data_IF_746269744263
#
_entry.id   IF_746269744263
#
_cell.length_a   1.000
_cell.length_b   1.000
_cell.length_c   1.000
_cell.angle_alpha   90.00
_cell.angle_beta   90.00
_cell.angle_gamma   90.00
#
_symmetry.space_group_name_H-M   'P 1'
#
loop_
_entity.id
_entity.type
_entity.pdbx_description
1 polymer ?
#
# COMPACT_ATOMS: atom_id res chain seq x y z
N UNK A 1 -22.58 16.62 -8.96
CA UNK A 1 -21.29 15.48 -9.02
C UNK A 1 -20.13 16.73 -9.11
N UNK A 2 -20.38 17.68 -9.57
CA UNK A 2 -19.28 18.76 -10.11
C UNK A 2 -18.27 19.43 -8.13
N UNK A 3 -18.86 19.06 -6.93
CA UNK A 3 -17.89 19.23 -5.57
C UNK A 3 -16.82 18.87 -5.42
N UNK A 4 -16.89 17.11 -5.48
CA UNK A 4 -15.91 16.17 -5.20
C UNK A 4 -14.90 16.35 -6.56
N UNK A 5 -14.86 16.30 -7.21
CA UNK A 5 -13.87 16.43 -8.79
C UNK A 5 -13.30 18.24 -8.27
N UNK A 6 -13.67 18.67 -8.07
CA UNK A 6 -13.00 19.77 -7.66
C UNK A 6 -11.88 19.94 -6.37
N UNK A 7 -12.86 18.90 -5.33
CA UNK A 7 -11.28 18.99 -4.23
C UNK A 7 -10.32 17.61 -4.54
N UNK A 8 -10.72 17.04 -4.84
CA UNK A 8 -9.74 16.19 -5.70
C UNK A 8 -8.76 16.86 -6.06
N UNK A 9 -8.82 17.88 -7.33
CA UNK A 9 -8.13 18.63 -7.89
C UNK A 9 -7.33 19.56 -6.98
N UNK A 10 -7.86 20.58 -6.08
CA UNK A 10 -7.31 21.06 -5.01
C UNK A 10 -6.26 20.59 -4.17
N UNK A 11 -6.78 19.24 -4.01
CA UNK A 11 -5.81 18.45 -3.19
C UNK A 11 -4.46 18.36 -3.63
N UNK A 12 -4.61 17.71 -5.10
CA UNK A 12 -3.38 17.51 -5.96
C UNK A 12 -2.99 18.18 -6.35
N UNK A 13 -2.82 19.81 -6.44
CA UNK A 13 -2.66 21.13 -6.79
C UNK A 13 -1.90 21.51 -5.30
N UNK A 14 -2.05 21.06 -4.08
CA UNK A 14 -1.41 21.23 -2.55
C UNK A 14 -0.43 20.06 -2.40
N UNK A 15 -0.70 19.28 -2.93
CA UNK A 15 0.34 17.76 -2.84
C UNK A 15 1.55 18.67 -4.15
N UNK A 16 1.21 19.03 -5.21
CA UNK A 16 2.10 19.44 -5.87
C UNK A 16 2.84 20.50 -5.64
N UNK A 17 2.24 21.52 -4.92
CA UNK A 17 2.92 22.76 -4.20
C UNK A 17 4.11 22.40 -3.14
N UNK A 18 3.56 21.37 -2.42
CA UNK A 18 4.44 20.56 -1.14
C UNK A 18 5.95 20.11 -2.14
N UNK A 19 5.44 19.36 -3.03
CA UNK A 19 6.72 18.45 -3.75
C UNK A 19 7.65 19.62 -4.18
N UNK A 20 6.99 20.82 -5.03
CA UNK A 20 7.57 21.59 -5.44
C UNK A 20 8.50 22.38 -4.66
N UNK A 21 8.22 22.83 -3.23
CA UNK A 21 8.78 23.33 -2.19
C UNK A 21 10.13 22.24 -2.10
N UNK A 22 9.42 20.84 -1.92
CA UNK A 22 10.57 19.82 -0.92
C UNK A 22 11.79 20.04 -1.81
N UNK A 23 11.76 20.12 -2.97
CA UNK A 23 12.62 20.00 -4.35
C UNK A 23 13.03 21.05 -4.41
N UNK A 24 12.76 22.36 -4.16
CA UNK A 24 13.54 23.87 -4.03
C UNK A 24 13.98 24.00 -2.88
N UNK A 25 13.33 23.07 -1.72
CA UNK A 25 15.13 22.77 -0.43
C UNK A 25 15.42 21.88 -0.74
N UNK A 26 15.42 20.80 -1.55
CA UNK A 26 16.69 20.17 -1.43
C UNK A 26 17.72 20.60 -3.00
N UNK A 27 17.58 21.45 -3.71
CA UNK A 27 18.42 21.86 -4.26
C UNK A 27 18.86 22.95 -3.80
N UNK A 28 18.47 23.80 -3.01
CA UNK A 28 19.11 24.69 -1.87
C UNK A 28 20.33 24.13 -0.90
N UNK A 29 19.48 23.46 -0.29
CA UNK A 29 20.70 22.40 0.58
C UNK A 29 21.88 21.77 -0.25
N UNK A 30 21.59 21.12 -1.23
CA UNK A 30 22.62 20.83 -2.56
C UNK A 30 23.54 21.81 -2.54
N UNK A 31 23.35 23.13 -2.88
CA UNK A 31 23.57 24.49 -3.43
C UNK A 31 24.51 25.02 -1.90
N UNK A 32 24.09 24.82 -1.06
CA UNK A 32 24.06 25.20 0.21
C UNK A 32 25.97 24.20 0.58
N UNK A 33 25.64 22.78 0.52
CA UNK A 33 26.13 22.10 0.91
C UNK A 33 27.41 21.89 0.00
N UNK A 34 27.64 22.26 -1.55
CA UNK A 34 28.54 22.61 -2.32
C UNK A 34 29.38 23.95 -1.96
N UNK A 35 28.94 24.95 -1.37
CA UNK A 35 29.31 25.89 -0.50
C UNK A 35 30.71 25.90 -0.30
N UNK A 36 29.62 25.77 0.74
CA UNK A 36 30.67 24.80 2.18
C UNK A 36 31.94 23.83 1.51
N UNK A 37 31.62 22.97 0.81
CA UNK A 37 32.93 22.05 0.86
C UNK A 37 33.57 22.86 -0.22
N UNK A 38 33.44 23.60 -1.10
CA UNK A 38 34.44 24.72 -1.62
C UNK A 38 35.31 25.86 -0.40
N UNK A 39 34.44 26.31 0.40
CA UNK A 39 34.63 26.76 1.36
C UNK A 39 36.02 26.15 1.95
N UNK A 40 35.37 24.82 2.87
CA UNK A 40 36.83 24.39 3.00
C UNK A 40 37.74 24.48 2.60
N UNK A 41 37.97 23.64 1.22
CA UNK A 41 39.04 23.72 0.88
C UNK A 41 40.09 24.82 0.60
N UNK A 42 39.17 25.79 -0.08
CA UNK A 42 39.59 27.26 0.18
C UNK A 42 40.45 27.38 1.44
N UNK A 43 40.09 27.39 2.26
CA UNK A 43 40.50 27.15 4.14
C UNK A 43 41.66 26.53 4.26
N UNK A 44 41.42 24.75 4.13
CA UNK A 44 42.61 24.27 4.22
C UNK A 44 43.80 24.43 2.84
N UNK A 45 43.49 25.03 1.78
CA UNK A 45 45.17 25.72 0.60
C UNK A 45 45.44 26.95 1.99
N UNK A 46 44.69 27.78 2.59
CA UNK A 46 45.45 29.04 3.47
C UNK A 46 45.96 28.53 4.31
N UNK A 47 45.67 27.70 5.01
CA UNK A 47 46.52 26.89 5.96
C UNK A 47 47.46 26.84 5.80
N UNK A 48 47.69 25.73 4.63
CA UNK A 48 49.02 25.20 3.60
C UNK A 48 50.07 26.20 3.48
N UNK A 49 49.28 27.44 2.68
CA UNK A 49 50.11 28.56 1.94
C UNK A 49 50.80 29.09 3.64
N UNK A 50 50.07 29.21 4.47
CA UNK A 50 50.83 29.97 6.08
C UNK A 50 51.32 29.19 6.53
N UNK A 51 51.63 28.02 6.64
CA UNK A 51 52.56 26.62 6.73
C UNK A 51 54.26 27.63 6.38
N UNK A 52 53.86 27.37 4.95
CA UNK A 52 55.45 27.44 3.81
C UNK A 52 55.58 29.00 4.61
N UNK A 53 55.41 30.05 4.85
CA UNK A 53 56.01 31.13 5.37
C UNK A 53 56.81 31.43 6.74
N UNK A 54 57.19 30.20 7.20
CA UNK A 54 57.47 30.39 9.04
C UNK A 54 58.85 30.47 8.54
N UNK A 55 58.87 31.56 9.45
CA UNK A 55 60.48 32.22 10.15
C UNK A 55 60.19 33.32 10.58
N UNK A 56 59.56 33.77 12.18
CA UNK A 56 59.60 35.13 12.76
C UNK A 56 58.74 34.90 13.75
N UNK A 57 59.02 35.92 14.29
CA UNK A 57 57.98 36.00 16.14
C UNK A 57 56.50 36.25 15.52
N UNK A 58 55.77 36.62 13.93
CA UNK A 58 54.94 36.56 13.85
C UNK A 58 53.94 34.73 14.18
N UNK A 59 55.30 33.60 14.16
CA UNK A 59 55.16 32.31 14.33
C UNK A 59 53.79 32.11 15.33
N UNK A 60 53.31 32.69 16.56
CA UNK A 60 52.41 32.64 17.32
C UNK A 60 51.42 33.00 17.37
N UNK A 61 51.23 34.22 16.58
CA UNK A 61 49.87 34.82 16.16
C UNK A 61 48.95 33.88 15.07
N UNK A 62 50.14 33.29 14.27
CA UNK A 62 49.56 32.16 12.92
C UNK A 62 49.51 30.76 13.61
N UNK A 63 50.35 30.50 14.46
CA UNK A 63 49.56 29.03 15.05
C UNK A 63 48.31 29.11 15.59
N UNK A 64 48.05 30.30 16.32
CA UNK A 64 46.77 30.94 17.02
C UNK A 64 45.39 30.60 15.80
N UNK A 65 46.13 31.20 14.71
CA UNK A 65 45.04 31.68 13.82
C UNK A 65 44.64 30.46 13.13
N UNK A 66 45.53 29.23 13.03
CA UNK A 66 45.62 28.12 11.92
C UNK A 66 44.85 27.30 13.38
N UNK A 67 45.06 27.00 14.96
CA UNK A 67 44.08 26.97 15.78
C UNK A 67 43.20 26.73 15.35
N UNK A 68 42.48 28.61 15.54
CA UNK A 68 40.85 29.02 15.39
C UNK A 68 40.69 28.17 13.91
N UNK A 69 41.33 28.57 13.23
CA UNK A 69 40.85 28.05 11.38
C UNK A 69 40.28 26.21 11.61
N UNK A 70 41.78 25.65 12.07
CA UNK A 70 41.16 24.31 12.45
C UNK A 70 39.68 23.61 13.05
N UNK A 71 39.05 24.14 14.63
CA UNK A 71 38.67 24.23 15.05
C UNK A 71 37.31 24.39 14.16
N UNK A 72 37.28 25.84 13.44
CA UNK A 72 35.98 26.79 12.57
C UNK A 72 35.81 24.94 11.79
N UNK A 73 37.18 24.61 10.69
CA UNK A 73 37.02 23.94 10.01
C UNK A 73 36.13 22.28 10.35
N UNK A 74 36.80 22.11 11.29
CA UNK A 74 36.20 20.95 12.18
C UNK A 74 34.61 20.82 12.47
N UNK A 75 34.19 22.20 13.22
CA UNK A 75 33.05 22.59 13.60
C UNK A 75 31.89 22.29 12.02
N UNK A 76 32.47 23.10 11.33
CA UNK A 76 32.10 23.09 9.95
C UNK A 76 31.55 21.72 9.30
N UNK A 77 32.87 20.85 9.40
CA UNK A 77 32.69 19.28 9.23
C UNK A 77 31.71 18.18 9.69
N UNK A 78 32.04 18.97 10.84
CA UNK A 78 30.46 18.05 12.17
C UNK A 78 28.95 18.56 11.62
N UNK A 79 29.16 19.97 11.44
CA UNK A 79 27.30 20.71 10.86
C UNK A 79 27.20 19.91 9.64
N UNK A 80 27.76 19.87 8.89
CA UNK A 80 27.99 19.43 7.51
C UNK A 80 27.46 17.65 7.51
N UNK A 81 27.96 17.27 8.06
CA UNK A 81 28.06 15.52 8.36
C UNK A 81 26.05 15.57 9.05
N UNK A 82 25.81 16.15 9.96
CA UNK A 82 24.78 16.21 10.67
C UNK A 82 23.16 16.61 9.89
N UNK A 83 23.90 17.61 9.33
CA UNK A 83 22.66 17.79 8.09
C UNK A 83 22.49 17.16 6.67
N UNK A 84 24.29 16.22 6.39
CA UNK A 84 23.79 14.98 5.76
C UNK A 84 23.06 13.85 6.05
N UNK A 85 23.10 13.64 7.19
CA UNK A 85 21.92 12.52 8.04
C UNK A 85 20.61 12.99 7.99
N UNK A 86 20.36 14.19 8.51
CA UNK A 86 19.08 15.01 8.75
C UNK A 86 18.51 14.84 7.12
N UNK A 87 19.18 15.46 5.81
CA UNK A 87 18.45 15.22 5.02
C UNK A 87 18.72 13.30 4.15
N UNK A 88 18.96 12.50 4.62
CA UNK A 88 19.23 11.25 4.35
C UNK A 88 17.69 10.81 5.22
N UNK A 89 17.53 11.37 6.15
CA UNK A 89 16.39 10.87 6.90
C UNK A 89 15.21 11.67 6.46
N UNK A 90 15.56 12.52 5.89
CA UNK A 90 14.32 13.14 5.20
C UNK A 90 13.64 12.84 4.23
N UNK A 91 14.84 12.37 3.02
CA UNK A 91 14.33 11.64 1.74
C UNK A 91 13.47 10.32 1.88
N UNK A 92 14.11 9.51 3.17
CA UNK A 92 13.52 8.28 3.46
C UNK A 92 12.23 8.51 3.99
N UNK A 93 12.26 9.62 4.73
CA UNK A 93 10.44 9.68 5.28
C UNK A 93 9.66 9.70 4.11
N UNK A 94 9.86 11.16 2.97
CA UNK A 94 9.22 11.72 1.78
C UNK A 94 8.95 10.84 0.85
N UNK A 95 9.91 9.60 0.64
CA UNK A 95 9.36 8.57 -0.17
C UNK A 95 8.66 7.44 0.49
N UNK A 96 8.30 7.31 1.53
CA UNK A 96 7.86 6.69 2.89
C UNK A 96 6.02 7.10 2.59
N UNK A 97 6.03 8.54 2.79
CA UNK A 97 4.95 8.90 2.22
C UNK A 97 4.62 9.44 0.92
N UNK A 98 5.35 9.24 0.11
CA UNK A 98 4.60 9.32 -1.68
C UNK A 98 4.55 7.72 -1.33
N UNK A 99 4.85 6.72 -1.20
CA UNK A 99 4.09 5.42 -1.60
C UNK A 99 2.80 5.05 -0.70
N UNK A 100 2.65 5.68 0.53
CA UNK A 100 1.64 5.58 1.15
C UNK A 100 0.49 6.53 0.64
N UNK A 101 0.83 7.74 -0.08
CA UNK A 101 -0.19 8.83 -0.92
C UNK A 101 -0.84 7.65 -1.70
N UNK A 102 0.13 6.97 -2.73
CA UNK A 102 0.02 6.67 -3.99
C UNK A 102 -0.58 5.51 -3.59
N UNK A 103 -0.35 4.33 -2.24
CA UNK A 103 -1.74 3.86 -2.13
C UNK A 103 -3.05 3.72 -1.60
N UNK A 104 -2.91 4.99 -1.13
CA UNK A 104 -4.42 5.35 -0.27
C UNK A 104 -5.14 5.89 -1.85
N UNK A 105 -4.37 6.55 -3.26
CA UNK A 105 -4.89 7.17 -4.28
C UNK A 105 -5.35 5.96 -4.55
N UNK A 106 -4.66 4.61 -4.75
CA UNK A 106 -5.24 3.31 -5.30
C UNK A 106 -6.31 2.86 -4.95
N UNK A 107 -6.36 2.53 -3.70
CA UNK A 107 -7.12 2.07 -2.67
C UNK A 107 -8.58 3.25 -3.29
N UNK A 108 -8.48 4.20 -3.27
CA UNK A 108 -10.14 5.30 -3.36
C UNK A 108 -10.65 4.92 -4.48
N UNK A 109 -9.23 4.68 -5.84
CA UNK A 109 -9.84 4.10 -7.08
C UNK A 109 -10.22 2.93 -7.20
N UNK A 110 -9.86 2.25 -6.51
CA UNK A 110 -10.48 0.58 -6.18
C UNK A 110 -11.97 0.64 -5.58
N UNK A 111 -11.90 1.35 -4.61
CA UNK A 111 -13.40 1.72 -3.90
C UNK A 111 -14.34 2.48 -4.69
N UNK A 112 -13.55 3.38 -5.43
CA UNK A 112 -15.06 3.70 -6.84
C UNK A 112 -15.27 3.13 -8.02
N UNK A 113 -14.52 2.11 -7.99
CA UNK A 113 -14.79 1.06 -9.17
C UNK A 113 -16.06 -0.01 -8.50
N UNK A 114 -15.27 -0.48 -7.46
CA UNK A 114 -15.97 -1.69 -6.97
C UNK A 114 -17.41 -1.52 -6.79
N UNK A 115 -17.99 -0.13 -6.22
CA UNK A 115 -19.23 0.74 -6.37
C UNK A 115 -20.18 1.16 -7.21
N UNK A 116 -19.10 1.40 -8.44
CA UNK A 116 -20.03 1.64 -9.85
C UNK A 116 -20.81 1.31 -10.32
N UNK A 117 -20.90 -0.41 -10.20
CA UNK A 117 -21.48 -1.76 -10.49
C UNK A 117 -22.30 -2.55 -9.54
N UNK A 118 -23.49 -3.19 -10.23
CA UNK A 118 -24.63 -3.99 -9.24
C UNK A 118 -24.22 -5.01 -10.20
N UNK A 119 -23.09 -5.30 -10.41
CA UNK A 119 -23.36 -6.66 -11.61
C UNK A 119 -22.15 -7.88 -10.35
N UNK A 120 -22.89 -9.20 -9.78
CA UNK A 120 -21.85 -9.57 -9.58
C UNK A 120 -20.62 -10.35 -10.01
N UNK A 121 -20.59 -10.62 -11.20
CA UNK A 121 -19.44 -10.88 -12.21
C UNK A 121 -18.17 -9.94 -12.18
N UNK A 122 -18.98 -8.72 -12.86
CA UNK A 122 -18.11 -7.55 -13.32
C UNK A 122 -17.85 -7.12 -11.76
N UNK A 123 -18.26 -7.09 -10.51
CA UNK A 123 -17.40 -7.10 -9.13
C UNK A 123 -16.61 -7.71 -8.91
N UNK A 124 -16.17 -9.08 -8.68
CA UNK A 124 -15.28 -10.17 -8.55
C UNK A 124 -14.66 -9.60 -9.78
N UNK A 125 -14.51 -9.45 -11.05
CA UNK A 125 -13.53 -9.04 -11.87
C UNK A 125 -12.55 -7.88 -10.95
N UNK A 126 -13.56 -6.98 -10.90
CA UNK A 126 -12.82 -5.53 -9.90
C UNK A 126 -12.09 -6.29 -9.41
N UNK A 127 -12.47 -6.93 -7.94
CA UNK A 127 -12.03 -7.64 -6.91
C UNK A 127 -10.56 -8.10 -7.43
N UNK A 128 -10.52 -9.01 -8.68
CA UNK A 128 -9.39 -10.10 -9.23
C UNK A 128 -8.30 -9.17 -9.36
N UNK A 129 -8.77 -7.98 -9.97
CA UNK A 129 -7.65 -7.00 -10.48
C UNK A 129 -7.38 -6.26 -9.65
N UNK A 130 -7.72 -5.88 -8.79
CA UNK A 130 -7.10 -5.19 -7.76
C UNK A 130 -6.33 -5.79 -6.61
N UNK A 131 -6.39 -6.98 -6.70
CA UNK A 131 -5.65 -7.86 -5.78
C UNK A 131 -4.69 -8.03 -6.61
N UNK A 132 -4.69 -8.39 -8.03
CA UNK A 132 -3.13 -8.37 -8.65
C UNK A 132 -2.25 -7.35 -8.27
N UNK A 133 -3.23 -6.01 -8.56
CA UNK A 133 -2.63 -4.75 -9.30
C UNK A 133 -2.06 -4.23 -7.90
N UNK A 134 -2.78 -4.01 -6.97
CA UNK A 134 -2.44 -3.40 -5.47
C UNK A 134 -1.32 -4.27 -4.62
N UNK A 135 -1.73 -5.55 -4.47
CA UNK A 135 -0.98 -6.51 -3.53
C UNK A 135 0.43 -7.48 -4.23
N UNK A 136 0.00 -6.96 -5.83
CA UNK A 136 1.41 -8.30 -6.53
C UNK A 136 1.22 -9.53 -6.21
N UNK A 137 -0.01 -10.24 -6.08
CA UNK A 137 -0.24 -11.81 -6.22
C UNK A 137 -0.69 -12.37 -6.95
N UNK A 138 -0.03 -13.68 -7.44
CA UNK A 138 -0.25 -14.62 -8.88
C UNK A 138 -1.21 -16.26 -8.12
N UNK A 139 -1.49 -16.32 -6.98
CA UNK A 139 -1.70 -17.26 -5.88
C UNK A 139 -2.95 -16.65 -5.24
N UNK A 140 -4.30 -16.77 -5.26
CA UNK A 140 -4.84 -16.38 -4.37
C UNK A 140 -6.08 -16.75 -4.89
N UNK A 141 -7.84 -16.60 -3.83
CA UNK A 141 -8.79 -17.21 -4.06
C UNK A 141 -9.87 -16.23 -3.05
N UNK A 142 -11.33 -15.74 -3.70
CA UNK A 142 -12.10 -15.45 -3.09
C UNK A 142 -13.11 -16.39 -2.88
N UNK A 143 -13.36 -16.81 -1.86
CA UNK A 143 -14.67 -17.87 -0.91
C UNK A 143 -15.55 -16.92 -0.62
N UNK A 144 -16.79 -17.49 -0.75
CA UNK A 144 -17.93 -16.72 0.20
C UNK A 144 -18.46 -18.12 0.60
N UNK A 145 -18.99 -17.82 1.62
CA UNK A 145 -20.05 -19.26 2.80
C UNK A 145 -21.38 -18.83 1.82
N UNK A 146 -21.65 -20.08 1.69
CA UNK A 146 -22.85 -20.73 1.10
C UNK A 146 -23.91 -21.16 2.24
N UNK A 147 -24.95 -20.25 2.39
CA UNK A 147 -25.73 -20.29 3.68
C UNK A 147 -26.53 -21.49 3.58
N UNK A 148 -26.52 -22.27 2.63
CA UNK A 148 -27.62 -23.79 2.69
C UNK A 148 -26.29 -24.53 3.51
N UNK A 149 -25.67 -25.16 2.83
CA UNK A 149 -24.25 -25.39 3.27
C UNK A 149 -23.38 -25.40 4.29
N UNK A 150 -23.02 -24.12 4.81
CA UNK A 150 -22.10 -23.57 5.51
C UNK A 150 -20.83 -23.79 5.53
N UNK A 151 -20.56 -23.97 4.24
CA UNK A 151 -19.37 -23.85 3.69
C UNK A 151 -18.77 -23.04 2.92
N UNK A 152 -18.02 -22.79 3.07
CA UNK A 152 -16.47 -21.75 1.59
C UNK A 152 -16.53 -22.79 0.51
N UNK A 153 -17.02 -22.15 -0.46
CA UNK A 153 -17.04 -22.15 -1.37
C UNK A 153 -16.03 -21.07 -2.76
N UNK A 154 -15.52 -21.54 -3.46
CA UNK A 154 -14.46 -20.53 -4.51
C UNK A 154 -15.47 -20.23 -5.63
N UNK A 155 -15.45 -18.14 -5.62
CA UNK A 155 -15.85 -17.84 -6.37
C UNK A 155 -15.25 -17.04 -7.55
N UNK A 156 -14.07 -16.50 -6.86
CA UNK A 156 -13.41 -16.14 -8.01
C UNK A 156 -11.59 -16.86 -7.47
N UNK A 157 -10.68 -17.11 -8.45
CA UNK A 157 -9.33 -17.19 -8.11
C UNK A 157 -8.69 -16.94 -9.37
N UNK A 158 -7.56 -17.09 -9.03
CA UNK A 158 -5.94 -17.09 -10.05
C UNK A 158 -4.92 -17.89 -9.72
N UNK A 159 -4.07 -18.24 -10.09
CA UNK A 159 -3.02 -19.16 -10.23
C UNK A 159 -3.45 -20.21 -8.89
N UNK A 160 -4.71 -21.03 -9.24
CA UNK A 160 -5.05 -22.11 -7.78
C UNK A 160 -5.81 -23.22 -8.32
N UNK A 161 -5.85 -23.29 -9.48
CA UNK A 161 -6.73 -24.47 -10.23
C UNK A 161 -7.23 -25.81 -9.79
N UNK A 162 -5.80 -26.30 -9.24
CA UNK A 162 -6.11 -27.56 -8.31
C UNK A 162 -6.93 -27.72 -7.44
N UNK A 163 -7.45 -26.37 -6.30
CA UNK A 163 -7.53 -26.55 -5.78
C UNK A 163 -9.32 -25.31 -5.33
N UNK A 164 -9.28 -24.97 -6.79
CA UNK A 164 -10.78 -24.02 -6.77
C UNK A 164 -12.52 -24.43 -6.87
N UNK A 165 -12.41 -25.75 -6.47
CA UNK A 165 -13.07 -26.78 -6.56
C UNK A 165 -13.50 -27.25 -5.20
N UNK A 166 -12.46 -27.12 -4.42
CA UNK A 166 -12.63 -27.34 -2.77
C UNK A 166 -13.53 -27.13 -1.70
N UNK A 167 -14.48 -27.34 -1.15
CA UNK A 167 -15.35 -26.38 -0.31
C UNK A 167 -14.50 -27.07 1.38
N UNK A 168 -14.68 -25.68 1.73
CA UNK A 168 -14.02 -25.65 3.32
C UNK A 168 -15.19 -25.41 4.38
N UNK A 169 -14.65 -25.97 5.04
CA UNK A 169 -16.04 -26.21 6.37
C UNK A 169 -15.58 -24.85 7.30
N UNK A 170 -16.51 -23.74 7.88
CA UNK A 170 -16.38 -23.01 8.98
C UNK A 170 -15.70 -23.96 10.39
N UNK A 171 -14.40 -23.25 10.10
CA UNK A 171 -13.82 -23.60 11.39
C UNK A 171 -12.78 -24.66 11.37
N UNK A 172 -12.56 -25.01 10.23
CA UNK A 172 -11.95 -26.42 9.79
C UNK A 172 -10.52 -25.54 8.86
N UNK A 173 -9.31 -25.99 9.04
CA UNK A 173 -7.94 -25.31 9.33
C UNK A 173 -7.81 -23.76 9.06
N UNK A 174 -7.11 -22.94 8.30
CA UNK A 174 -6.87 -21.58 9.10
C UNK A 174 -7.98 -20.83 8.49
N UNK A 175 -7.56 -21.21 7.05
CA UNK A 175 -9.48 -20.42 6.33
C UNK A 175 -10.57 -20.55 7.19
N UNK A 176 -10.86 -21.61 7.16
CA UNK A 176 -12.08 -21.90 8.25
C UNK A 176 -12.13 -21.17 9.12
N UNK A 177 -11.38 -20.92 10.04
CA UNK A 177 -10.73 -20.45 11.77
C UNK A 177 -11.57 -18.91 11.74
N UNK A 178 -10.48 -18.34 10.47
CA UNK A 178 -10.46 -16.57 10.04
C UNK A 178 -12.23 -16.52 9.80
N UNK A 179 -13.21 -17.45 8.87
CA UNK A 179 -14.57 -17.01 8.99
C UNK A 179 -15.29 -17.20 10.33
N UNK A 180 -14.80 -18.10 11.41
CA UNK A 180 -15.44 -18.49 12.59
C UNK A 180 -14.78 -17.42 13.19
N UNK A 181 -13.82 -16.99 13.73
CA UNK A 181 -13.51 -15.80 14.26
C UNK A 181 -13.67 -14.20 14.07
N UNK A 182 -13.57 -14.11 12.91
CA UNK A 182 -13.11 -12.91 12.26
C UNK A 182 -11.97 -11.72 12.32
N UNK A 183 -11.41 -12.70 12.52
CA UNK A 183 -9.49 -12.04 12.56
C UNK A 183 -8.64 -12.25 11.66
N UNK A 184 -7.66 -11.33 10.85
CA UNK A 184 -6.96 -11.37 10.05
C UNK A 184 -6.00 -12.48 10.31
N UNK A 185 -5.51 -13.49 9.52
CA UNK A 185 -4.23 -14.25 9.46
C UNK A 185 -3.58 -13.36 8.90
N UNK A 186 -2.45 -13.77 9.31
CA UNK A 186 -0.90 -13.30 8.19
C UNK A 186 0.09 -14.28 8.65
N UNK A 187 0.92 -14.87 7.72
CA UNK A 187 1.79 -15.71 8.16
C UNK A 187 3.16 -15.00 8.31
N UNK A 188 4.04 -15.66 10.12
CA UNK A 188 4.93 -14.63 9.70
C UNK A 188 6.34 -14.82 9.57
N UNK A 189 6.24 -16.07 8.67
CA UNK A 189 7.55 -16.50 8.02
C UNK A 189 7.25 -16.98 6.70
N UNK A 190 7.46 -15.73 5.98
CA UNK A 190 7.17 -16.05 4.06
C UNK A 190 8.22 -16.87 3.78
N UNK A 191 9.40 -17.15 4.09
CA UNK A 191 10.09 -18.13 3.82
C UNK A 191 10.08 -19.44 3.74
N UNK A 192 8.78 -19.72 4.25
CA UNK A 192 8.34 -21.72 4.00
C UNK A 192 7.34 -21.50 3.20
N UNK A 193 7.71 -22.00 2.15
CA UNK A 193 7.01 -22.26 0.97
C UNK A 193 5.72 -23.26 1.36
N UNK A 194 4.47 -22.76 1.29
CA UNK A 194 3.49 -24.12 1.02
C UNK A 194 2.63 -23.89 0.27
N UNK A 195 2.62 -25.47 -0.58
CA UNK A 195 1.88 -25.21 -2.08
C UNK A 195 0.34 -24.87 -1.90
N UNK A 196 -0.32 -24.20 -2.86
CA UNK A 196 -1.47 -23.75 -2.35
C UNK A 196 -2.09 -24.68 -2.61
N UNK A 197 -2.18 -26.41 -2.99
CA UNK A 197 -2.96 -27.57 -2.72
C UNK A 197 -2.78 -27.98 -1.00
N UNK A 198 -2.43 -27.12 -0.20
CA UNK A 198 -2.55 -27.66 1.14
C UNK A 198 -3.45 -26.53 2.08
N UNK A 199 -3.86 -25.39 1.02
CA UNK A 199 -4.79 -24.71 1.60
C UNK A 199 -4.42 -24.04 3.10
N UNK A 200 -2.93 -23.43 2.69
CA UNK A 200 -2.35 -22.80 3.32
C UNK A 200 -2.19 -21.51 3.39
N UNK A 201 -2.65 -20.36 2.74
CA UNK A 201 -2.16 -19.76 2.74
C UNK A 201 -1.73 -18.38 3.61
N UNK A 202 -0.70 -17.85 2.86
CA UNK A 202 0.14 -16.59 3.88
C UNK A 202 -0.61 -15.76 4.50
N UNK A 203 -2.12 -14.73 3.71
CA UNK A 203 -2.19 -13.86 4.32
C UNK A 203 -3.99 -14.58 3.82
N UNK A 204 -4.97 -13.88 4.85
CA UNK A 204 -6.41 -14.96 4.86
C UNK A 204 -6.90 -13.82 5.76
N UNK A 205 -7.89 -13.05 5.12
CA UNK A 205 -8.71 -12.17 5.20
C UNK A 205 -10.06 -12.31 5.26
N UNK A 206 -11.05 -12.15 6.36
CA UNK A 206 -12.07 -11.84 6.24
C UNK A 206 -13.26 -10.67 5.78
N UNK A 207 -13.97 -11.35 4.67
CA UNK A 207 -14.86 -10.53 3.91
C UNK A 207 -15.90 -9.69 4.74
N UNK A 208 -15.97 -8.57 5.50
CA UNK A 208 -16.92 -8.80 6.55
C UNK A 208 -18.07 -7.24 6.40
N UNK A 209 -19.00 -7.44 7.45
CA UNK A 209 -20.01 -6.59 7.25
C UNK A 209 -20.44 -6.10 8.40
N UNK A 210 -19.90 -5.43 9.56
CA UNK A 210 -19.83 -5.11 10.54
C UNK A 210 -19.67 -6.37 11.45
N UNK A 211 -20.55 -7.29 11.81
CA UNK A 211 -20.13 -8.42 12.84
C UNK A 211 -20.70 -9.60 11.68
N UNK A 212 -21.35 -9.79 10.49
CA UNK A 212 -21.49 -10.53 9.53
C UNK A 212 -20.41 -11.14 8.72
N UNK A 213 -19.91 -11.55 8.56
CA UNK A 213 -18.81 -12.62 7.04
C UNK A 213 -19.62 -13.37 6.36
N UNK A 214 -19.23 -12.73 5.06
CA UNK A 214 -19.70 -13.27 3.53
C UNK A 214 -18.80 -14.45 3.10
N UNK A 215 -17.80 -14.09 3.67
CA UNK A 215 -16.78 -14.87 2.92
C UNK A 215 -15.15 -14.88 3.78
N UNK A 216 -14.07 -15.12 2.71
CA UNK A 216 -12.90 -14.32 2.70
C UNK A 216 -11.48 -14.52 1.73
N UNK A 217 -10.92 -13.56 1.99
CA UNK A 217 -9.73 -13.50 0.51
C UNK A 217 -8.99 -14.67 1.25
N UNK A 218 -8.04 -15.22 0.58
CA UNK A 218 -7.14 -16.02 1.10
C UNK A 218 -5.68 -15.89 -0.33
N UNK A 219 -4.94 -15.43 0.13
CA UNK A 219 -3.69 -15.61 -0.26
C UNK A 219 -2.59 -16.26 -0.68
N UNK A 220 -2.11 -17.06 -1.31
CA UNK A 220 -1.38 -18.30 -1.23
C UNK A 220 0.41 -17.94 -1.61
N UNK A 221 0.40 -17.08 -2.49
CA UNK A 221 1.74 -16.33 -3.27
C UNK A 221 2.24 -15.15 -3.36
N UNK A 222 3.07 -14.80 -3.15
CA UNK A 222 3.40 -13.49 -3.64
C UNK A 222 4.46 -12.98 -4.74
N UNK A 223 4.02 -12.10 -6.10
CA UNK A 223 5.09 -11.99 -7.32
C UNK A 223 6.39 -11.73 -6.91
N UNK A 224 7.45 -12.29 -7.42
CA UNK A 224 8.96 -12.56 -6.83
C UNK A 224 9.14 -11.06 -6.81
N UNK A 225 8.63 -9.82 -7.69
CA UNK A 225 8.86 -8.44 -7.28
C UNK A 225 9.02 -7.51 -6.70
N UNK A 226 8.06 -8.21 -5.63
CA UNK A 226 7.45 -7.76 -4.22
C UNK A 226 8.79 -8.06 -2.59
N UNK A 227 9.44 -8.78 -3.15
CA UNK A 227 10.96 -9.06 -2.27
C UNK A 227 10.24 -9.68 -1.16
N UNK A 228 9.45 -11.18 -1.26
CA UNK A 228 8.76 -11.55 -0.71
C UNK A 228 8.34 -11.29 0.80
N UNK A 229 8.18 -9.93 1.32
CA UNK A 229 7.66 -8.92 2.05
C UNK A 229 6.66 -8.54 2.32
N UNK A 230 5.66 -8.17 3.26
CA UNK A 230 4.57 -8.03 3.78
C UNK A 230 4.84 -6.48 4.82
N UNK A 231 4.43 -5.56 4.29
CA UNK A 231 4.64 -4.35 5.10
C UNK A 231 3.31 -4.15 5.62
N UNK A 232 3.62 -2.94 6.81
CA UNK A 232 2.44 -3.04 7.74
C UNK A 232 1.33 -1.88 6.78
N UNK A 233 1.46 -1.16 5.64
CA UNK A 233 0.66 -0.87 5.19
C UNK A 233 -0.14 -1.84 3.88
N UNK A 234 0.95 -2.73 3.50
CA UNK A 234 0.07 -3.96 2.66
C UNK A 234 -1.23 -4.50 3.63
N UNK A 235 -0.69 -4.97 5.30
CA UNK A 235 -2.04 -5.33 5.65
C UNK A 235 -2.80 -4.22 6.06
N UNK A 236 -3.02 -3.07 6.25
CA UNK A 236 -3.77 -2.06 6.42
C UNK A 236 -4.73 -1.88 4.94
N UNK A 237 -3.87 -1.81 3.38
CA UNK A 237 -4.25 -1.98 2.65
C UNK A 237 -5.35 -3.23 2.50
N UNK A 238 -4.76 -4.08 2.72
CA UNK A 238 -5.26 -5.71 2.33
C UNK A 238 -7.16 -5.31 3.16
N UNK A 239 -6.94 -5.12 4.38
CA UNK A 239 -7.82 -5.04 5.42
C UNK A 239 -9.18 -3.79 4.88
N UNK A 240 -8.79 -2.83 4.07
CA UNK A 240 -9.69 -1.89 3.54
C UNK A 240 -10.17 -2.30 2.70
N UNK A 241 -9.49 -3.53 1.53
CA UNK A 241 -10.39 -4.10 0.38
C UNK A 241 -10.74 -4.55 0.95
N UNK A 242 -10.55 -5.69 1.65
CA UNK A 242 -11.44 -6.74 2.19
C UNK A 242 -12.98 -6.17 2.85
N UNK A 243 -12.89 -4.98 3.13
CA UNK A 243 -14.05 -4.49 3.81
C UNK A 243 -15.35 -3.27 2.58
N UNK A 244 -13.97 -2.92 1.66
CA UNK A 244 -14.64 -2.40 0.45
C UNK A 244 -14.95 -3.66 -0.48
N UNK A 245 -14.60 -4.67 -0.58
CA UNK A 245 -15.02 -6.10 -1.14
C UNK A 245 -16.23 -6.77 -0.73
N UNK A 246 -16.18 -6.75 0.53
CA UNK A 246 -17.21 -7.18 1.09
C UNK A 246 -18.70 -6.33 0.65
N UNK A 247 -18.87 -5.16 1.13
CA UNK A 247 -19.60 -3.99 0.70
C UNK A 247 -20.66 -4.45 -0.35
N UNK A 248 -19.17 -4.22 -1.80
CA UNK A 248 -19.87 -4.39 -3.05
C UNK A 248 -20.30 -5.55 -3.63
N UNK A 249 -19.72 -7.20 -3.05
CA UNK A 249 -20.16 -8.64 -3.26
C UNK A 249 -21.39 -8.69 -2.60
N UNK A 250 -21.54 -8.21 -1.39
CA UNK A 250 -23.00 -8.18 -0.78
C UNK A 250 -24.22 -7.66 -1.57
N UNK A 251 -23.65 -6.48 -1.72
CA UNK A 251 -24.76 -5.48 -2.75
C UNK A 251 -24.84 -6.28 -3.58
N UNK A 252 -24.15 -6.86 -4.56
CA UNK A 252 -24.19 -7.22 -6.06
C UNK A 252 -24.93 -7.92 -5.71
N UNK A 253 -24.96 -9.42 -4.88
CA UNK A 253 -25.34 -10.46 -4.85
C UNK A 253 -26.80 -9.97 -4.06
N UNK A 254 -27.26 -9.30 -3.26
CA UNK A 254 -28.56 -8.88 -2.86
C UNK A 254 -29.23 -8.17 -4.06
N UNK A 255 -29.01 -7.38 -5.17
CA UNK A 255 -29.67 -6.69 -6.11
C UNK A 255 -29.51 -8.14 -7.03
N UNK A 256 -28.48 -8.57 -7.65
CA UNK A 256 -29.05 -10.27 -8.15
C UNK A 256 -30.25 -10.81 -7.94
N UNK A 257 -30.44 -11.15 -6.17
CA UNK A 257 -31.22 -12.12 -5.82
C UNK A 257 -32.61 -11.37 -6.36
N UNK A 258 -32.85 -9.63 -5.79
CA UNK A 258 -34.19 -9.41 -5.44
C UNK A 258 -34.39 -9.17 -7.45
N UNK A 259 -33.69 -8.74 -8.51
CA UNK A 259 -34.64 -8.74 -9.57
C UNK A 259 -34.43 -10.18 -10.60
N UNK A 260 -34.12 -11.29 -9.77
CA UNK A 260 -34.13 -12.59 -10.11
C UNK A 260 -35.69 -12.67 -9.55
N UNK A 261 -35.72 -12.45 -8.20
CA UNK A 261 -37.58 -12.83 -7.51
C UNK A 261 -38.77 -11.57 -8.31
N UNK A 262 -37.78 -10.46 -9.04
CA UNK A 262 -39.27 -9.81 -9.53
C UNK A 262 -39.24 -10.07 -10.96
N UNK A 263 -38.54 -11.09 -11.59
CA UNK A 263 -38.52 -11.30 -12.95
C UNK A 263 -39.64 -12.20 -12.90
N UNK A 264 -39.14 -13.32 -11.44
CA UNK A 264 -40.53 -14.35 -11.42
C UNK A 264 -41.73 -14.27 -10.99
N UNK A 265 -41.86 -13.34 -10.38
CA UNK A 265 -43.33 -12.58 -10.11
C UNK A 265 -43.75 -12.02 -11.41
N UNK A 266 -42.85 -11.14 -12.22
CA UNK A 266 -43.36 -10.69 -12.92
C UNK A 266 -44.01 -11.96 -14.02
N UNK A 267 -43.00 -12.85 -14.78
CA UNK A 267 -43.55 -14.10 -15.02
C UNK A 267 -44.72 -14.92 -14.51
N UNK A 268 -45.29 -14.68 -13.46
CA UNK A 268 -46.44 -15.27 -13.00
C UNK A 268 -48.03 -14.55 -13.34
N UNK A 269 -47.15 -12.92 -13.25
CA UNK A 269 -48.62 -12.21 -13.67
C UNK A 269 -48.64 -12.37 -15.11
N UNK A 270 -47.77 -12.59 -15.94
CA UNK A 270 -48.28 -12.87 -17.46
C UNK A 270 -48.67 -13.95 -17.46
N UNK A 271 -48.36 -15.01 -17.13
CA UNK A 271 -49.27 -16.38 -16.83
C UNK A 271 -50.32 -16.20 -16.85
N UNK A 272 -50.90 -15.32 -15.25
CA UNK A 272 -51.97 -16.01 -15.21
C UNK A 272 -53.38 -14.46 -15.87
N UNK A 273 -52.45 -13.31 -16.74
CA UNK A 273 -53.03 -12.35 -17.70
C UNK A 273 -53.28 -12.86 -19.12
N UNK A 274 -52.25 -13.85 -19.27
CA UNK A 274 -52.20 -14.32 -20.75
C UNK A 274 -53.65 -15.49 -20.72
N UNK A 275 -54.32 -16.59 -19.38
CA UNK A 275 -55.07 -16.99 -19.15
C UNK A 275 -56.41 -17.09 -18.92
N UNK A 276 -56.38 -15.73 -18.60
CA UNK A 276 -58.28 -14.83 -19.47
C UNK A 276 -58.15 -14.14 -20.56
N UNK A 277 -57.51 -14.61 -21.67
CA UNK A 277 -57.85 -14.33 -22.76
C UNK A 277 -58.46 -15.75 -23.58
#
# INVERSE_FOLDING_TARGET
>A
MDKNESDITRKAEEFLKVFRKGEEFTQELLKENERLRYRTVQFEDQVKALQRRSEGPEIENLKDTISHLEEEKTALINRYKAVEDENKDFAARYLEVEDENNNLANLYVASYQLHSTLDFTEVLTIVVEIIINLIGTDEFGIMLIDEMTNELSFVASEGIDSIKNKKIKIGDGIIGNVVKTGENYFEEDLEIFHPASDLHPIVCIPLKIKDYIIGVIAIFSLMEQKNKKLTKVDYELLSMLAGHAATAIFSSKLYSQSERKLSTIQGFIDLLSNKNK
#
